data_IF_758151146863
#
_entry.id   IF_758151146863
#
_cell.length_a   1.000
_cell.length_b   1.000
_cell.length_c   1.000
_cell.angle_alpha   90.00
_cell.angle_beta   90.00
_cell.angle_gamma   90.00
#
_symmetry.space_group_name_H-M   'P 1'
#
loop_
_entity.id
_entity.type
_entity.pdbx_description
1 polymer ?
#
# COMPACT_ATOMS: atom_id res chain seq x y z
N UNK A 1 -15.43 74.47 4.82
CA UNK A 1 -15.79 73.81 4.82
C UNK A 1 -15.84 72.39 4.17
N UNK A 2 -14.68 71.12 4.09
CA UNK A 2 -14.01 70.44 3.56
C UNK A 2 -14.60 69.29 4.10
N UNK A 3 -15.41 68.18 3.41
CA UNK A 3 -15.33 67.16 3.56
C UNK A 3 -15.98 66.03 2.52
N UNK A 4 -15.35 65.70 1.50
CA UNK A 4 -14.59 64.26 1.11
C UNK A 4 -15.68 63.31 0.83
N UNK A 5 -15.70 63.31 -0.85
CA UNK A 5 -15.82 62.53 -1.65
C UNK A 5 -15.44 61.10 -1.15
N UNK A 6 -16.06 60.25 -0.86
CA UNK A 6 -16.19 58.89 -0.58
C UNK A 6 -16.08 57.96 -1.86
N UNK A 7 -14.99 57.61 -2.52
CA UNK A 7 -14.97 57.16 -3.49
C UNK A 7 -15.23 55.58 -3.09
N UNK A 8 -16.06 54.46 -3.58
CA UNK A 8 -16.26 53.29 -3.26
C UNK A 8 -15.48 52.30 -3.94
N UNK A 9 -14.38 52.15 -3.67
CA UNK A 9 -13.14 51.16 -4.30
C UNK A 9 -13.72 49.30 -3.86
N UNK A 10 -13.95 48.90 -4.83
CA UNK A 10 -14.01 47.38 -4.78
C UNK A 10 -13.22 46.69 -3.78
N UNK A 11 -13.40 46.23 -2.63
CA UNK A 11 -12.36 46.05 -2.01
C UNK A 11 -11.89 44.16 -2.74
N UNK A 12 -10.56 44.23 -2.72
CA UNK A 12 -9.63 43.31 -3.47
C UNK A 12 -10.66 42.04 -3.75
N UNK A 13 -10.51 41.83 -5.05
CA UNK A 13 -10.09 39.87 -5.48
C UNK A 13 -9.00 40.00 -4.73
N UNK A 14 -8.89 39.16 -3.87
CA UNK A 14 -7.62 38.70 -3.59
C UNK A 14 -8.35 36.97 -3.80
N UNK A 15 -7.69 36.96 -5.36
CA UNK A 15 -7.46 35.73 -6.47
C UNK A 15 -6.83 34.51 -5.21
N UNK A 16 -7.64 33.79 -4.67
CA UNK A 16 -6.80 32.28 -4.26
C UNK A 16 -6.06 32.55 -5.16
N UNK A 17 -5.28 32.68 -5.65
CA UNK A 17 -3.77 32.17 -6.34
C UNK A 17 -3.34 31.19 -4.79
N UNK A 18 -3.88 30.75 -4.08
CA UNK A 18 -3.45 29.23 -3.94
C UNK A 18 -3.67 28.38 -5.52
N UNK A 19 -3.04 29.30 -6.28
CA UNK A 19 -2.92 27.85 -7.19
C UNK A 19 -2.31 26.39 -6.41
N UNK A 20 -3.26 25.89 -6.67
CA UNK A 20 -3.83 24.06 -6.35
C UNK A 20 -2.06 23.66 -6.41
N UNK A 21 -1.35 23.72 -5.47
CA UNK A 21 -0.35 23.50 -6.19
C UNK A 21 -0.13 22.00 -6.34
N UNK A 22 0.20 21.97 -7.42
CA UNK A 22 0.01 20.59 -8.89
C UNK A 22 1.28 19.63 -8.28
N UNK A 23 1.54 19.35 -7.25
CA UNK A 23 1.88 18.33 -6.76
C UNK A 23 1.81 17.53 -8.02
N UNK A 24 2.96 16.80 -8.00
CA UNK A 24 3.05 16.31 -9.43
C UNK A 24 2.17 14.42 -8.89
N UNK A 25 1.08 14.10 -9.00
CA UNK A 25 0.80 12.36 -8.48
C UNK A 25 2.04 12.31 -8.24
N UNK A 26 2.27 11.61 -6.58
CA UNK A 26 3.22 10.73 -6.15
C UNK A 26 3.44 9.36 -7.27
N UNK A 27 4.51 9.07 -7.81
CA UNK A 27 4.39 7.24 -8.35
C UNK A 27 3.76 6.93 -7.54
N UNK A 28 2.86 6.14 -8.61
CA UNK A 28 1.93 5.03 -7.73
C UNK A 28 0.62 5.88 -7.18
N UNK A 29 0.50 6.79 -6.74
CA UNK A 29 -0.61 7.21 -5.53
C UNK A 29 -1.60 6.82 -6.50
N UNK A 30 -2.13 7.09 -7.76
CA UNK A 30 -3.33 6.86 -8.69
C UNK A 30 -4.05 5.26 -8.26
N UNK A 31 -2.67 4.38 -8.28
CA UNK A 31 -2.34 2.96 -8.25
C UNK A 31 -2.81 2.64 -7.28
N UNK A 32 -2.23 3.29 -5.92
CA UNK A 32 -2.50 2.86 -4.38
C UNK A 32 -3.96 3.35 -4.25
N UNK A 33 -4.41 4.49 -4.43
CA UNK A 33 -5.98 4.88 -4.36
C UNK A 33 -6.75 4.35 -5.01
N UNK A 34 -6.72 3.03 -6.15
CA UNK A 34 -7.57 2.86 -7.04
C UNK A 34 -7.52 1.22 -5.99
N UNK A 35 -6.35 0.80 -5.68
CA UNK A 35 -6.56 -0.71 -5.04
C UNK A 35 -7.30 -0.57 -3.47
N UNK A 36 -7.04 0.49 -2.58
CA UNK A 36 -7.67 1.00 -1.77
C UNK A 36 -8.85 1.22 -1.60
N UNK A 37 -9.73 1.95 -2.70
CA UNK A 37 -10.89 2.18 -2.94
C UNK A 37 -11.31 1.14 -3.16
N UNK A 38 -11.16 -0.08 -4.33
CA UNK A 38 -11.36 -1.25 -4.12
C UNK A 38 -11.47 -2.23 -3.16
N UNK A 39 -10.73 -2.04 -2.22
CA UNK A 39 -10.69 -2.49 -1.01
C UNK A 39 -11.48 -2.24 -0.19
N UNK A 40 -12.77 -0.99 -0.40
CA UNK A 40 -12.99 -0.27 0.96
C UNK A 40 -12.30 0.34 1.76
N UNK A 41 -11.05 0.52 2.02
CA UNK A 41 -10.38 0.92 2.84
C UNK A 41 -9.81 -0.16 3.84
N UNK A 42 -10.06 -1.57 3.18
CA UNK A 42 -10.18 -2.00 4.04
C UNK A 42 -9.04 -3.12 3.76
N UNK A 43 -8.32 -4.13 4.78
CA UNK A 43 -6.93 -5.08 4.33
C UNK A 43 -7.92 -6.36 3.92
N UNK A 44 -7.08 -6.33 2.85
CA UNK A 44 -7.75 -7.65 2.38
C UNK A 44 -7.31 -9.28 2.52
N UNK A 45 -6.62 -9.15 3.14
CA UNK A 45 -5.64 -10.40 3.89
C UNK A 45 -6.65 -11.35 4.47
N UNK A 46 -6.49 -12.71 4.16
CA UNK A 46 -7.69 -13.74 4.34
C UNK A 46 -6.50 -14.74 5.09
N UNK A 47 -5.37 -15.01 4.84
CA UNK A 47 -4.40 -15.57 5.63
C UNK A 47 -3.48 -15.87 5.17
N UNK A 48 -3.16 -15.07 4.47
CA UNK A 48 -1.80 -14.92 4.08
C UNK A 48 -0.69 -14.22 4.49
N UNK A 49 -1.22 -13.58 5.39
CA UNK A 49 -0.09 -12.72 6.42
C UNK A 49 0.71 -14.47 7.84
N UNK A 50 0.03 -15.80 7.83
CA UNK A 50 0.32 -17.30 8.28
C UNK A 50 -0.49 -16.89 9.88
N UNK A 51 -1.65 -16.39 9.91
CA UNK A 51 -2.21 -16.02 11.39
C UNK A 51 -3.47 -15.99 10.45
N UNK A 52 -4.23 -17.11 11.85
CA UNK A 52 -5.69 -17.40 11.26
C UNK A 52 -6.74 -15.80 10.98
N UNK A 53 -7.30 -16.04 10.15
CA UNK A 53 -8.39 -14.71 10.80
C UNK A 53 -9.68 -15.64 10.49
N UNK A 54 -10.65 -15.53 11.67
CA UNK A 54 -11.73 -16.41 12.26
C UNK A 54 -12.62 -15.76 11.34
N UNK A 55 -13.07 -17.45 10.89
CA UNK A 55 -14.19 -17.46 10.16
C UNK A 55 -15.63 -17.22 10.92
N UNK A 56 -16.87 -17.22 9.98
CA UNK A 56 -18.26 -16.70 9.96
C UNK A 56 -19.03 -17.65 11.69
N UNK A 57 -18.48 -18.42 12.06
CA UNK A 57 -18.95 -19.37 12.65
C UNK A 57 -18.43 -19.39 14.48
N UNK A 58 -17.32 -18.31 13.95
CA UNK A 58 -17.07 -18.14 15.88
C UNK A 58 -17.33 -16.71 16.98
N UNK A 59 -17.64 -16.65 18.11
CA UNK A 59 -18.20 -15.94 18.48
C UNK A 59 -17.13 -14.40 17.93
N UNK A 60 -16.05 -14.45 17.34
CA UNK A 60 -14.82 -13.44 16.78
C UNK A 60 -15.73 -12.45 15.98
N UNK A 61 -16.54 -13.36 15.29
CA UNK A 61 -17.22 -13.26 13.63
C UNK A 61 -17.59 -11.60 13.42
N UNK A 62 -17.42 -10.90 14.69
CA UNK A 62 -17.93 -9.77 14.54
C UNK A 62 -16.58 -8.71 14.42
N UNK A 63 -15.74 -9.27 14.28
CA UNK A 63 -14.21 -8.74 13.55
C UNK A 63 -13.86 -8.71 12.21
N UNK A 64 -14.28 -9.64 11.32
CA UNK A 64 -13.85 -10.14 9.99
C UNK A 64 -14.11 -11.48 9.28
N UNK A 65 -14.66 -11.74 9.36
CA UNK A 65 -15.81 -12.80 8.59
C UNK A 65 -14.73 -13.30 7.67
N UNK A 66 -13.52 -13.80 7.96
CA UNK A 66 -12.03 -14.54 7.70
C UNK A 66 -11.54 -13.41 6.95
N UNK A 67 -11.31 -12.36 7.32
CA UNK A 67 -10.21 -11.04 6.96
C UNK A 67 -10.02 -10.94 7.45
N UNK A 68 -8.97 -9.71 7.60
CA UNK A 68 -7.84 -8.92 8.73
C UNK A 68 -8.93 -7.90 9.01
N UNK A 69 -9.26 -7.24 10.34
CA UNK A 69 -10.19 -6.24 10.54
C UNK A 69 -9.58 -4.84 10.31
N UNK A 70 -7.78 -4.59 9.87
CA UNK A 70 -7.32 -3.41 9.66
C UNK A 70 -8.23 -2.44 8.91
N UNK A 71 -8.51 -1.55 9.18
CA UNK A 71 -8.79 -0.52 8.37
C UNK A 71 -7.89 1.15 7.97
N UNK A 72 -7.55 1.32 6.63
CA UNK A 72 -6.94 2.54 6.63
C UNK A 72 -6.88 3.44 7.80
N UNK A 73 -6.34 4.18 8.15
CA UNK A 73 -5.96 5.62 9.17
C UNK A 73 -4.94 6.33 8.85
N UNK A 74 -5.56 7.29 9.77
CA UNK A 74 -4.06 8.40 9.12
C UNK A 74 -2.96 7.71 10.64
N UNK A 75 -1.78 7.48 9.73
CA UNK A 75 -0.87 6.97 10.75
C UNK A 75 -0.62 5.36 10.51
N UNK A 76 -1.85 4.59 9.97
CA UNK A 76 -1.65 3.04 9.48
C UNK A 76 -2.68 2.74 8.37
N UNK A 77 -1.23 3.61 7.56
CA UNK A 77 -2.05 3.32 6.18
C UNK A 77 -2.21 1.95 5.33
N UNK A 78 -2.64 1.46 4.02
CA UNK A 78 -2.74 0.01 3.97
C UNK A 78 -1.41 0.68 2.79
N UNK A 79 -0.85 -0.93 2.22
CA UNK A 79 0.30 -1.02 0.92
C UNK A 79 -0.34 -1.77 0.79
N UNK A 80 -0.36 -1.22 -0.99
CA UNK A 80 -0.76 -2.18 -2.47
C UNK A 80 0.18 -2.94 -3.05
N UNK A 81 0.04 -4.24 -2.74
CA UNK A 81 1.28 -5.45 -2.46
C UNK A 81 0.51 -6.08 -3.62
N UNK A 82 1.38 -7.00 -4.66
CA UNK A 82 1.00 -8.08 -5.73
C UNK A 82 0.02 -8.92 -4.57
N UNK A 83 -0.57 -9.45 -5.58
CA UNK A 83 -1.84 -10.26 -5.30
C UNK A 83 -1.03 -11.92 -5.18
N UNK A 84 -0.37 -11.84 -6.08
CA UNK A 84 0.71 -13.24 -6.15
C UNK A 84 2.20 -12.39 -6.06
N UNK A 85 3.33 -13.73 -5.23
CA UNK A 85 4.32 -13.42 -5.68
C UNK A 85 5.12 -12.99 -6.92
N UNK A 86 5.54 -12.12 -6.62
CA UNK A 86 6.74 -11.48 -7.91
C UNK A 86 7.69 -10.75 -7.88
N UNK A 87 8.95 -11.22 -8.66
CA UNK A 87 10.25 -10.57 -9.00
C UNK A 87 10.15 -8.86 -8.35
N UNK A 88 10.86 -8.74 -7.23
CA UNK A 88 10.97 -6.55 -7.33
C UNK A 88 10.67 -5.89 -8.60
N UNK A 89 11.57 -6.78 -9.68
CA UNK A 89 11.65 -6.00 -10.97
C UNK A 89 10.62 -5.71 -11.59
N UNK A 90 9.83 -6.57 -11.35
CA UNK A 90 7.78 -6.89 -11.67
C UNK A 90 7.33 -5.94 -11.65
N UNK A 91 6.99 -5.70 -10.13
CA UNK A 91 6.34 -5.39 -9.35
C UNK A 91 5.61 -3.78 -9.66
N UNK A 92 6.86 -2.83 -9.97
CA UNK A 92 6.72 -1.47 -10.24
C UNK A 92 5.63 -1.68 -12.04
N UNK A 93 5.29 -2.45 -12.47
CA UNK A 93 4.55 -2.63 -13.83
C UNK A 93 3.51 -2.84 -13.39
N UNK A 94 3.18 -3.56 -12.47
CA UNK A 94 1.49 -3.89 -11.76
C UNK A 94 0.24 -2.96 -11.89
N UNK A 95 -0.67 -3.29 -12.32
CA UNK A 95 -1.92 -2.44 -12.44
C UNK A 95 -2.60 -2.39 -10.82
N UNK A 96 -3.52 -1.93 -10.77
CA UNK A 96 -4.55 -2.20 -9.82
C UNK A 96 -4.93 -3.16 -9.26
N UNK A 97 -5.51 -4.06 -10.54
CA UNK A 97 -6.30 -5.27 -10.62
C UNK A 97 -4.95 -6.91 -10.10
N UNK A 98 -3.61 -6.38 -9.94
CA UNK A 98 -2.88 -7.74 -9.76
C UNK A 98 -2.71 -7.14 -8.41
N UNK A 99 -2.66 -5.93 -7.52
CA UNK A 99 -2.29 -5.82 -6.50
C UNK A 99 -3.64 -6.40 -5.60
N UNK A 100 -2.96 -6.15 -3.83
CA UNK A 100 -4.54 -6.37 -3.03
C UNK A 100 -3.98 -4.95 -2.22
N UNK A 101 -4.95 -4.46 -1.19
CA UNK A 101 -4.60 -3.95 0.48
C UNK A 101 -4.08 -4.68 1.46
N UNK A 102 -3.23 -4.45 1.89
CA UNK A 102 -2.63 -5.04 3.30
C UNK A 102 -1.92 -4.11 4.01
N UNK A 103 -2.71 -4.53 5.09
CA UNK A 103 -1.86 -3.21 6.56
C UNK A 103 -0.44 -4.01 6.76
N UNK A 104 0.74 -2.75 7.11
CA UNK A 104 1.64 -3.38 7.82
C UNK A 104 1.91 -4.64 7.96
N UNK A 105 1.33 -4.68 9.67
CA UNK A 105 1.72 -6.18 9.81
C UNK A 105 1.27 -7.42 9.24
N UNK A 106 0.38 -7.17 8.00
CA UNK A 106 0.34 -8.44 7.53
C UNK A 106 0.98 -8.62 6.12
N UNK A 107 1.17 -7.45 5.52
CA UNK A 107 2.51 -7.13 5.08
C UNK A 107 3.90 -7.65 5.09
N UNK A 108 4.15 -7.33 6.17
CA UNK A 108 5.89 -7.79 6.70
C UNK A 108 6.16 -9.06 7.40
N UNK A 109 4.42 -9.94 7.60
CA UNK A 109 4.25 -11.24 7.97
C UNK A 109 4.54 -12.29 6.75
N UNK A 110 3.50 -11.61 5.64
CA UNK A 110 3.75 -12.36 4.57
C UNK A 110 5.09 -12.51 3.85
N UNK A 111 5.98 -11.32 4.01
CA UNK A 111 7.46 -11.33 3.18
C UNK A 111 8.51 -12.19 3.83
N UNK A 112 8.37 -12.65 5.31
CA UNK A 112 8.82 -13.59 6.05
C UNK A 112 8.42 -14.42 5.92
N UNK A 113 7.14 -15.18 6.02
CA UNK A 113 7.01 -16.25 5.51
C UNK A 113 7.62 -16.51 4.33
N UNK A 114 7.29 -15.74 3.02
CA UNK A 114 7.41 -16.34 2.04
C UNK A 114 9.35 -15.87 1.85
N UNK A 115 9.93 -15.22 2.07
CA UNK A 115 11.37 -15.44 2.42
C UNK A 115 11.76 -16.73 3.16
N UNK A 116 11.40 -16.91 4.21
CA UNK A 116 11.57 -18.38 5.13
C UNK A 116 11.21 -19.43 4.21
N UNK A 117 10.35 -19.37 3.58
CA UNK A 117 9.80 -21.10 2.63
C UNK A 117 10.62 -20.92 1.19
N UNK A 118 11.13 -19.51 0.88
CA UNK A 118 12.47 -19.78 -0.47
C UNK A 118 13.71 -20.17 0.22
N UNK A 119 13.75 -19.88 1.58
CA UNK A 119 15.55 -20.50 2.29
C UNK A 119 15.39 -21.92 2.34
N UNK A 120 13.97 -22.27 2.76
CA UNK A 120 13.98 -23.55 3.35
C UNK A 120 14.09 -24.64 2.07
N UNK A 121 13.90 -24.26 0.80
CA UNK A 121 14.17 -24.90 -0.36
C UNK A 121 15.45 -25.52 -0.51
N UNK A 122 15.80 -26.88 -0.75
CA UNK A 122 17.23 -27.16 -0.64
C UNK A 122 18.18 -26.33 -1.33
N UNK A 123 19.15 -25.84 -0.88
CA UNK A 123 20.06 -25.22 -1.30
C UNK A 123 20.78 -25.62 -1.76
N UNK A 124 20.84 -26.35 -3.39
CA UNK A 124 22.29 -27.02 -3.68
C UNK A 124 23.20 -26.24 -3.40
N UNK A 125 24.08 -27.05 -3.15
CA UNK A 125 25.46 -26.41 -2.70
C UNK A 125 26.42 -26.29 -3.81
N UNK A 126 25.83 -25.28 -4.83
CA UNK A 126 26.43 -25.77 -6.53
C UNK A 126 27.29 -24.58 -6.66
N UNK A 127 26.73 -23.62 -5.82
CA UNK A 127 26.95 -22.17 -5.89
C UNK A 127 28.91 -21.58 -5.93
N UNK A 128 29.64 -22.68 -5.12
CA UNK A 128 31.09 -22.68 -4.98
C UNK A 128 31.91 -23.90 -6.04
N UNK A 129 31.50 -24.26 -6.36
CA UNK A 129 32.07 -25.40 -7.07
C UNK A 129 32.92 -25.15 -8.71
N UNK A 130 33.38 -24.14 -8.60
CA UNK A 130 34.15 -23.89 -9.39
C UNK A 130 35.45 -23.40 -9.70
N UNK A 131 36.00 -24.57 -9.94
CA UNK A 131 37.26 -25.08 -10.44
C UNK A 131 38.35 -24.85 -9.34
N UNK A 132 39.26 -25.88 -8.79
CA UNK A 132 40.22 -26.01 -8.39
C UNK A 132 41.08 -26.29 -9.53
N UNK A 133 41.62 -25.07 -10.33
CA UNK A 133 42.79 -25.10 -11.28
C UNK A 133 44.15 -25.80 -10.84
N UNK A 134 44.27 -27.00 -11.11
CA UNK A 134 45.71 -27.53 -10.88
C UNK A 134 46.49 -27.31 -12.07
N UNK A 135 47.64 -26.39 -11.62
CA UNK A 135 48.23 -25.96 -12.35
C UNK A 135 49.98 -26.17 -11.43
#
# INVERSE_FOLDING_TARGET
>A
MTDHSRLHTPDHDTDTEYAEQVRPPLLGASVWTAVTARAGGRCECTGECARPHPLADSDDYARGRGRCPAEQRPGRPLHAVPRTPVPPSQGAALGAEQLMAMCAPCHTRRDTHHTRTLRAAPTTDALFDLGEVTG
#
